data_IF_347676840758
#
_entry.id   IF_347676840758
#
_cell.length_a   1.000
_cell.length_b   1.000
_cell.length_c   1.000
_cell.angle_alpha   90.00
_cell.angle_beta   90.00
_cell.angle_gamma   90.00
#
_symmetry.space_group_name_H-M   'P 1'
#
loop_
_entity.id
_entity.type
_entity.pdbx_description
1 polymer ?
#
# COMPACT_ATOMS: atom_id res chain seq x y z
N UNK A 1 9.39 -17.59 1.09
CA UNK A 1 9.02 -16.07 0.84
C UNK A 1 10.80 -16.07 0.64
N UNK A 2 11.17 -15.27 -0.52
CA UNK A 2 12.44 -15.18 -0.21
C UNK A 2 12.21 -13.40 -0.19
N UNK A 3 12.97 -12.75 0.69
CA UNK A 3 13.12 -11.41 0.85
C UNK A 3 13.87 -10.71 -0.08
N UNK A 4 12.84 -10.05 -1.03
CA UNK A 4 13.48 -9.67 -2.46
C UNK A 4 13.23 -8.06 -2.21
N UNK A 5 14.03 -7.60 -1.86
CA UNK A 5 13.97 -5.68 -2.39
C UNK A 5 13.77 -4.99 -3.66
N UNK A 6 12.65 -4.22 -3.71
CA UNK A 6 12.35 -3.84 -5.26
C UNK A 6 11.61 -2.43 -5.30
N UNK A 7 11.32 -2.50 -6.43
CA UNK A 7 10.58 -1.32 -6.17
C UNK A 7 8.76 -1.45 -6.92
N UNK A 8 8.11 -1.04 -6.35
CA UNK A 8 6.60 -1.20 -6.26
C UNK A 8 6.51 0.50 -7.26
N UNK A 9 5.66 0.15 -8.37
CA UNK A 9 5.40 1.97 -9.12
C UNK A 9 4.27 1.65 -9.73
N UNK A 10 3.41 2.52 -9.71
CA UNK A 10 2.19 3.08 -10.28
C UNK A 10 2.19 3.57 -11.33
N UNK A 11 1.41 3.40 -12.99
CA UNK A 11 1.28 3.65 -13.87
C UNK A 11 0.01 3.97 -13.98
N UNK A 12 -0.20 5.47 -14.83
CA UNK A 12 -1.76 5.55 -15.75
C UNK A 12 -1.54 5.97 -16.63
N UNK A 13 -2.86 5.80 -17.64
CA UNK A 13 -2.12 5.80 -19.30
C UNK A 13 -3.37 7.17 -19.25
N UNK A 14 -2.83 8.02 -20.58
CA UNK A 14 -3.74 9.53 -20.96
C UNK A 14 -5.15 8.88 -21.40
N UNK A 15 -4.95 8.25 -22.21
CA UNK A 15 -6.62 7.72 -22.92
C UNK A 15 -7.18 7.01 -21.63
N UNK A 16 -6.74 6.28 -21.04
CA UNK A 16 -7.81 5.53 -19.77
C UNK A 16 -7.67 6.02 -18.57
N UNK A 17 -8.16 7.12 -18.43
CA UNK A 17 -8.33 7.79 -17.23
C UNK A 17 -8.91 6.79 -15.78
N UNK A 18 -8.64 6.97 -14.99
CA UNK A 18 -9.02 5.95 -13.98
C UNK A 18 -8.76 4.15 -13.88
N UNK A 19 -8.01 4.15 -14.77
CA UNK A 19 -6.88 3.16 -15.47
C UNK A 19 -5.99 2.91 -14.41
N UNK A 20 -5.15 2.14 -13.85
CA UNK A 20 -3.91 1.99 -12.94
C UNK A 20 -3.22 0.80 -13.19
N UNK A 21 -2.14 0.79 -13.21
CA UNK A 21 -1.17 -0.63 -13.22
C UNK A 21 -0.11 -0.37 -12.05
N UNK A 22 -0.26 -1.60 -11.69
CA UNK A 22 0.71 -1.53 -10.42
C UNK A 22 1.90 -2.95 -11.01
N UNK A 23 2.88 -2.69 -11.22
CA UNK A 23 4.07 -3.50 -11.88
C UNK A 23 5.39 -2.51 -10.43
N UNK A 24 6.84 -3.98 -10.47
CA UNK A 24 7.38 -4.31 -9.44
C UNK A 24 8.44 -4.57 -10.56
N UNK A 25 9.88 -4.04 -9.91
CA UNK A 25 10.73 -3.83 -10.62
C UNK A 25 12.18 -3.93 -9.57
N UNK A 26 13.14 -5.04 -9.91
CA UNK A 26 13.96 -4.75 -9.46
C UNK A 26 15.43 -3.31 -9.22
N UNK A 27 15.09 -2.07 -10.28
CA UNK A 27 15.60 -1.31 -10.11
C UNK A 27 14.50 0.08 -10.32
N UNK A 28 15.41 1.05 -10.29
CA UNK A 28 14.24 2.43 -9.78
C UNK A 28 13.76 2.46 -11.69
N UNK A 29 12.58 2.43 -11.85
CA UNK A 29 11.42 2.41 -12.99
C UNK A 29 12.24 4.46 -13.78
N UNK A 30 11.60 4.25 -15.07
CA UNK A 30 11.95 5.76 -15.41
C UNK A 30 10.59 6.61 -15.01
N UNK A 31 10.90 7.88 -14.91
CA UNK A 31 10.03 8.59 -14.16
C UNK A 31 8.89 9.44 -15.49
N UNK A 32 9.71 9.04 -16.40
CA UNK A 32 9.36 10.02 -18.18
C UNK A 32 8.44 9.34 -18.78
N UNK A 33 7.47 9.83 -18.95
CA UNK A 33 5.67 9.48 -19.60
C UNK A 33 6.63 9.20 -21.19
N UNK A 34 5.76 7.65 -21.32
CA UNK A 34 6.62 6.94 -22.62
C UNK A 34 5.03 6.39 -23.38
N UNK A 35 4.77 6.72 -24.28
CA UNK A 35 3.63 6.46 -25.26
C UNK A 35 2.07 6.55 -24.49
N UNK A 36 2.43 7.61 -23.54
CA UNK A 36 1.40 7.94 -23.07
C UNK A 36 0.63 7.19 -21.61
N UNK A 37 1.97 6.53 -21.32
CA UNK A 37 1.85 5.62 -19.69
C UNK A 37 3.01 6.83 -19.18
N UNK A 38 2.66 6.72 -18.08
CA UNK A 38 3.12 7.72 -16.96
C UNK A 38 3.34 7.37 -15.63
N UNK A 39 4.38 7.26 -15.33
CA UNK A 39 4.63 6.45 -13.83
C UNK A 39 4.05 7.68 -12.71
N UNK A 40 3.35 7.27 -11.36
CA UNK A 40 2.70 8.41 -11.32
C UNK A 40 2.84 8.34 -9.46
N UNK A 41 3.58 7.31 -9.16
CA UNK A 41 4.23 7.17 -7.88
C UNK A 41 5.46 5.69 -7.76
N UNK A 42 6.30 6.27 -7.22
CA UNK A 42 7.49 4.96 -6.65
C UNK A 42 7.96 4.68 -5.56
N UNK A 43 7.49 3.61 -4.79
CA UNK A 43 8.21 3.47 -3.20
C UNK A 43 9.00 1.81 -3.71
N UNK A 44 10.08 2.00 -2.69
CA UNK A 44 10.98 0.86 -2.40
C UNK A 44 10.96 0.17 -1.33
N UNK A 45 10.50 -1.06 -1.47
CA UNK A 45 9.81 -1.77 -0.22
C UNK A 45 11.38 -2.50 -0.32
N UNK A 46 11.83 -3.30 1.15
CA UNK A 46 12.38 -4.15 1.58
C UNK A 46 11.97 -5.91 0.94
N UNK A 47 10.90 -5.85 0.97
CA UNK A 47 9.80 -7.28 0.81
C UNK A 47 9.36 -6.87 -0.50
N UNK A 48 9.21 -6.47 -1.73
CA UNK A 48 8.55 -6.14 -3.31
C UNK A 48 7.61 -6.96 -3.07
N UNK A 49 7.60 -8.30 -2.89
CA UNK A 49 6.52 -9.49 -3.55
C UNK A 49 4.87 -9.27 -2.61
N UNK A 50 5.74 -9.16 -0.61
CA UNK A 50 4.82 -9.21 -0.08
C UNK A 50 4.25 -7.90 -0.11
N UNK A 51 4.46 -6.69 -0.72
CA UNK A 51 4.51 -5.36 -0.89
C UNK A 51 3.07 -5.58 -2.61
N UNK A 52 3.68 -6.07 -3.26
CA UNK A 52 2.60 -6.55 -4.40
C UNK A 52 0.92 -7.51 -3.94
N UNK A 53 1.56 -8.44 -3.15
CA UNK A 53 0.53 -9.13 -2.40
C UNK A 53 -0.68 -8.17 -1.32
N UNK A 54 -0.01 -7.11 -0.81
CA UNK A 54 -1.02 -6.40 0.01
C UNK A 54 -1.65 -5.57 -0.47
N UNK A 55 -0.72 -5.22 -1.69
CA UNK A 55 -1.72 -3.70 -2.87
C UNK A 55 -2.89 -4.74 -3.52
N UNK A 56 -2.57 -6.04 -4.16
CA UNK A 56 -3.46 -6.91 -4.32
C UNK A 56 -5.18 -7.21 -3.62
N UNK A 57 -4.44 -7.54 -2.69
CA UNK A 57 -5.40 -7.99 -1.48
C UNK A 57 -6.56 -6.70 -1.19
N UNK A 58 -5.67 -5.86 -1.11
CA UNK A 58 -6.69 -4.04 -0.97
C UNK A 58 -7.43 -3.86 -2.04
N UNK A 59 -7.20 -3.94 -3.61
CA UNK A 59 -7.29 -3.89 -4.55
C UNK A 59 -8.05 -4.89 -5.42
N UNK A 60 -8.21 -5.92 -4.86
CA UNK A 60 -8.74 -6.60 -5.22
C UNK A 60 -10.42 -7.18 -6.10
N UNK A 61 -11.29 -5.88 -5.35
CA UNK A 61 -12.24 -5.24 -5.82
C UNK A 61 -12.10 -4.92 -7.48
N UNK A 62 -11.11 -4.17 -7.52
CA UNK A 62 -10.60 -3.37 -8.49
C UNK A 62 -10.21 -4.30 -9.65
N UNK A 63 -9.65 -5.27 -9.51
CA UNK A 63 -9.01 -5.96 -10.20
C UNK A 63 -9.67 -6.17 -11.49
N UNK A 64 -9.10 -6.08 -13.09
CA UNK A 64 -9.68 -6.03 -14.13
C UNK A 64 -8.65 -6.64 -14.71
N UNK A 65 -7.41 -6.61 -14.74
CA UNK A 65 -6.63 -7.81 -15.54
C UNK A 65 -5.81 -8.04 -14.61
N UNK A 66 -5.60 -9.66 -14.55
CA UNK A 66 -4.11 -9.86 -13.27
C UNK A 66 -3.03 -10.29 -14.15
N UNK A 67 -2.81 -10.68 -15.44
CA UNK A 67 -1.51 -10.86 -16.10
C UNK A 67 -0.89 -9.05 -16.34
N UNK A 68 -2.20 -8.22 -17.18
CA UNK A 68 -1.15 -6.76 -16.64
C UNK A 68 -0.99 -6.02 -16.05
N UNK A 69 -1.33 -6.75 -14.63
CA UNK A 69 -1.89 -6.26 -13.01
C UNK A 69 -2.90 -4.45 -13.32
N UNK A 70 -3.85 -4.58 -13.91
CA UNK A 70 -4.53 -3.48 -13.95
C UNK A 70 -5.77 -3.27 -13.53
N UNK A 71 -5.95 -2.23 -12.81
CA UNK A 71 -6.50 -2.23 -11.53
C UNK A 71 -7.41 -0.56 -11.65
N UNK A 72 -9.15 -0.79 -11.45
CA UNK A 72 -9.71 0.03 -11.66
C UNK A 72 -10.14 0.54 -10.44
N UNK A 73 -9.15 1.61 -10.43
CA UNK A 73 -9.19 2.89 -8.73
C UNK A 73 -8.53 3.65 -9.38
N UNK A 74 -9.12 4.31 -8.01
CA UNK A 74 -8.87 6.06 -7.88
C UNK A 74 -7.04 5.91 -7.44
N UNK A 75 -6.45 7.31 -8.66
CA UNK A 75 -5.07 6.86 -8.01
C UNK A 75 -4.38 7.74 -6.91
N UNK A 76 -5.33 8.48 -6.42
CA UNK A 76 -4.87 9.22 -4.15
C UNK A 76 -4.79 7.60 -3.55
N UNK A 77 -6.44 6.92 -4.03
CA UNK A 77 -6.37 5.50 -3.38
C UNK A 77 -5.16 4.89 -3.60
N UNK A 78 -5.06 4.43 -4.66
CA UNK A 78 -3.99 3.12 -4.36
C UNK A 78 -2.40 3.76 -4.00
N UNK A 79 -2.18 4.89 -4.27
CA UNK A 79 -0.53 5.54 -3.51
C UNK A 79 -0.76 5.10 -2.28
N UNK A 80 -1.87 6.04 -1.67
CA UNK A 80 -2.59 5.49 -0.18
C UNK A 80 -2.28 4.54 0.66
N UNK A 81 -2.58 3.21 0.10
CA UNK A 81 -2.50 1.74 0.25
C UNK A 81 -1.14 1.66 0.04
N UNK A 82 -0.52 2.07 -0.85
CA UNK A 82 1.23 1.42 -0.63
C UNK A 82 1.60 2.14 0.36
N UNK A 83 1.34 3.47 0.33
CA UNK A 83 2.12 4.16 1.95
C UNK A 83 1.68 3.97 2.63
N UNK A 84 0.74 3.58 3.12
CA UNK A 84 -0.11 3.13 4.12
C UNK A 84 0.43 1.72 4.84
N UNK A 85 0.64 1.10 3.69
CA UNK A 85 1.42 -0.57 4.15
C UNK A 85 2.65 -0.36 5.60
N UNK A 86 2.22 -1.04 6.13
CA UNK A 86 2.99 -1.68 7.51
C UNK A 86 4.37 -2.30 6.84
N UNK A 87 4.47 -2.68 5.22
CA UNK A 87 6.12 -3.21 5.68
C UNK A 87 7.30 -2.24 5.06
N UNK A 88 8.27 -2.38 5.90
CA UNK A 88 9.24 -1.45 5.59
C UNK A 88 9.74 -0.96 4.24
N UNK A 89 9.52 0.52 3.97
CA UNK A 89 9.36 1.10 2.80
C UNK A 89 9.75 2.55 2.67
N UNK A 90 10.09 2.74 1.91
CA UNK A 90 10.67 4.14 1.49
C UNK A 90 9.91 5.03 0.15
N UNK A 91 9.18 6.36 0.38
CA UNK A 91 8.98 6.77 -1.09
C UNK A 91 9.55 7.50 -1.48
N UNK A 92 10.06 7.21 -2.38
CA UNK A 92 11.08 7.50 -3.83
C UNK A 92 10.56 8.64 -4.21
N UNK A 93 9.66 8.48 -5.10
CA UNK A 93 9.06 9.71 -6.24
C UNK A 93 6.99 9.61 -6.24
N UNK A 94 6.77 10.92 -6.51
CA UNK A 94 5.80 11.02 -6.81
C UNK A 94 5.65 12.31 -7.52
N UNK A 95 4.97 12.01 -8.39
CA UNK A 95 4.88 13.22 -9.84
C UNK A 95 4.63 14.28 -9.49
N UNK A 96 5.43 15.12 -9.86
CA UNK A 96 5.26 16.56 -10.14
C UNK A 96 4.09 16.99 -10.24
N UNK A 97 3.52 16.44 -11.47
CA UNK A 97 2.30 16.88 -12.17
C UNK A 97 1.13 16.57 -11.80
N UNK A 98 1.22 16.16 -10.74
CA UNK A 98 0.22 16.19 -9.71
C UNK A 98 -1.02 17.12 -8.97
N UNK A 99 -2.32 17.08 -9.24
CA UNK A 99 -2.93 18.40 -8.98
C UNK A 99 -3.29 18.32 -7.02
N UNK A 100 -2.95 19.28 -7.10
CA UNK A 100 -3.42 19.82 -5.59
C UNK A 100 -4.35 19.21 -4.81
N UNK A 101 -5.51 18.89 -5.51
CA UNK A 101 -6.81 18.08 -5.08
C UNK A 101 -6.48 16.82 -5.12
N UNK A 102 -5.38 16.02 -5.78
CA UNK A 102 -4.80 14.59 -5.67
C UNK A 102 -4.10 14.60 -4.61
N UNK A 103 -2.96 15.69 -4.79
CA UNK A 103 -2.13 15.64 -3.35
C UNK A 103 -2.60 15.72 -2.14
N UNK A 104 -3.56 16.31 -1.91
CA UNK A 104 -4.67 16.69 -0.94
C UNK A 104 -5.58 15.11 -0.24
N UNK A 105 -5.85 14.34 -1.19
CA UNK A 105 -6.61 13.24 -0.86
C UNK A 105 -5.47 12.26 -0.80
N UNK A 106 -4.60 12.04 -1.31
CA UNK A 106 -3.39 11.18 -1.06
C UNK A 106 -3.18 11.08 0.33
N UNK A 107 -2.69 12.72 1.29
CA UNK A 107 -2.12 12.60 2.37
C UNK A 107 -3.19 12.23 3.37
N UNK A 108 -4.85 12.97 2.64
CA UNK A 108 -5.52 12.47 3.51
C UNK A 108 -6.26 10.89 3.88
N UNK A 109 -6.03 10.17 2.77
CA UNK A 109 -6.08 8.69 2.54
C UNK A 109 -5.06 8.09 3.95
N UNK A 110 -3.78 8.07 3.17
CA UNK A 110 -2.86 7.69 4.07
C UNK A 110 -2.78 7.67 5.37
N UNK A 111 -3.40 9.32 5.77
CA UNK A 111 -3.74 9.43 7.33
C UNK A 111 -4.82 8.75 7.77
N UNK A 112 -5.73 8.60 7.07
CA UNK A 112 -7.05 7.83 7.52
C UNK A 112 -6.61 6.12 7.80
N UNK A 113 -6.01 5.74 6.41
CA UNK A 113 -5.46 4.34 6.69
C UNK A 113 -4.58 4.15 7.56
N UNK A 114 -3.65 4.98 8.21
CA UNK A 114 -2.58 4.86 8.79
C UNK A 114 -2.81 4.74 10.17
N UNK A 115 -4.31 5.68 10.71
CA UNK A 115 -4.56 5.76 11.99
C UNK A 115 -5.66 4.71 12.34
N UNK A 116 -6.31 3.84 11.36
CA UNK A 116 -7.62 2.86 11.36
C UNK A 116 -6.75 1.80 12.37
N UNK A 117 -5.51 1.70 10.69
CA UNK A 117 -4.30 0.25 11.48
C UNK A 117 -4.25 0.82 13.30
N UNK A 118 -3.50 1.73 13.49
CA UNK A 118 -3.12 2.33 14.67
C UNK A 118 -4.22 1.59 15.71
N UNK A 119 -5.14 2.33 15.55
CA UNK A 119 -6.56 1.68 16.40
C UNK A 119 -6.74 0.32 16.35
N UNK A 120 -6.33 -0.46 15.59
CA UNK A 120 -6.80 -1.89 15.04
C UNK A 120 -5.47 -2.48 15.94
N UNK A 121 -4.28 -1.92 16.01
CA UNK A 121 -3.03 -2.77 16.63
C UNK A 121 -3.39 -2.27 18.28
N UNK A 122 -3.83 -1.13 18.94
CA UNK A 122 -4.05 -0.35 20.43
C UNK A 122 -5.07 -1.74 20.45
N UNK A 123 -6.19 -1.87 19.66
CA UNK A 123 -7.32 -2.80 20.31
C UNK A 123 -7.02 -4.55 20.54
N UNK A 124 -5.74 -5.11 19.12
CA UNK A 124 -5.28 -6.33 19.68
C UNK A 124 -4.46 -6.55 20.70
N UNK A 125 -3.35 -5.43 20.84
CA UNK A 125 -2.47 -5.11 22.15
C UNK A 125 -3.61 -5.21 23.44
N UNK A 126 -4.64 -4.79 23.76
CA UNK A 126 -5.12 -4.80 24.62
C UNK A 126 -5.63 -6.07 24.65
N UNK A 127 -6.73 -6.96 23.88
CA UNK A 127 -6.54 -8.01 23.85
C UNK A 127 -5.43 -9.05 24.74
N UNK A 128 -4.60 -8.90 23.75
CA UNK A 128 -3.49 -9.52 24.38
C UNK A 128 -3.16 -9.75 25.52
N UNK A 129 -2.81 -8.29 25.60
CA UNK A 129 -2.50 -8.10 27.61
C UNK A 129 -4.03 -8.92 28.62
N UNK A 130 -5.03 -8.34 27.84
CA UNK A 130 -6.18 -9.52 28.77
C UNK A 130 -6.42 -10.62 28.66
N UNK A 131 -5.48 -11.25 27.81
CA UNK A 131 -5.31 -12.99 27.69
C UNK A 131 -4.45 -13.22 28.84
N UNK A 132 -3.31 -12.75 28.65
CA UNK A 132 -2.05 -12.69 29.29
C UNK A 132 -2.42 -12.66 30.58
N UNK A 133 -3.32 -12.10 31.12
CA UNK A 133 -3.98 -11.43 32.84
C UNK A 133 -4.88 -12.83 32.89
N UNK A 134 -5.38 -13.02 32.06
CA UNK A 134 -6.40 -13.84 32.37
C UNK A 134 -5.59 -15.17 32.86
N UNK A 135 -4.67 -15.83 31.72
CA UNK A 135 -3.69 -16.75 31.71
C UNK A 135 -3.26 -17.29 33.32
N UNK A 136 -2.37 -15.22 33.47
CA UNK A 136 -1.62 -15.55 34.76
C UNK A 136 -2.35 -15.33 36.21
N UNK A 137 -3.99 -15.53 35.92
CA UNK A 137 -5.00 -15.90 37.12
C UNK A 137 -5.25 -17.05 36.72
N UNK A 138 -5.39 -17.69 36.47
CA UNK A 138 -5.57 -19.22 35.95
C UNK A 138 -4.46 -20.05 36.57
N UNK A 139 -2.74 -20.03 36.27
CA UNK A 139 -1.58 -20.22 36.97
C UNK A 139 -1.37 -20.16 38.16
N UNK A 140 -2.18 -18.83 38.63
CA UNK A 140 -2.13 -18.51 40.19
C UNK A 140 -3.32 -19.39 40.92
N UNK A 141 -4.27 -19.82 40.51
CA UNK A 141 -5.27 -20.66 41.35
C UNK A 141 -6.56 -19.64 41.68
N UNK A 142 -6.31 -18.36 40.74
CA UNK A 142 -7.09 -17.29 41.53
C UNK A 142 -8.98 -17.63 40.36
N UNK A 143 -8.99 -19.02 40.18
CA UNK A 143 -9.95 -19.46 39.46
C UNK A 143 -10.10 -21.05 39.37
#
# INVERSE_FOLDING_TARGET
MNMKSGYLYLETHVQHPGLLRCLIKDRMPSTEAHAGIAVRYVARFHDVEAAQMHLQNWLRRALLDIDEHLYQADLATAMAVVDSDDLRHERLWIDPELTEQERLRFQSLSEAYRTRRRRQDAVWLLVGRLALIFLLLGLLGLF
#
